data_IF_472836664958
#
_entry.id   IF_472836664958
#
_cell.length_a   1.000
_cell.length_b   1.000
_cell.length_c   1.000
_cell.angle_alpha   90.00
_cell.angle_beta   90.00
_cell.angle_gamma   90.00
#
_symmetry.space_group_name_H-M   'P 1'
#
loop_
_entity.id
_entity.type
_entity.pdbx_description
1 polymer ?
#
# COMPACT_ATOMS: atom_id res chain seq x y z
N UNK A 1 1.80 3.72 -14.44
CA UNK A 1 0.76 3.30 -13.48
C UNK A 1 0.49 4.47 -12.53
N UNK A 2 -0.76 4.66 -12.08
CA UNK A 2 -1.16 5.64 -11.06
C UNK A 2 -1.62 4.86 -9.82
N UNK A 3 -1.13 5.22 -8.63
CA UNK A 3 -1.36 4.44 -7.41
C UNK A 3 -1.39 5.33 -6.17
N UNK A 4 -2.09 4.87 -5.14
CA UNK A 4 -2.20 5.57 -3.86
C UNK A 4 -0.90 5.39 -3.06
N UNK A 5 -0.49 6.46 -2.38
CA UNK A 5 0.70 6.48 -1.53
C UNK A 5 0.44 7.35 -0.30
N UNK A 6 -0.68 7.10 0.39
CA UNK A 6 -0.92 7.58 1.74
C UNK A 6 -0.97 6.37 2.64
N UNK A 7 -0.44 6.51 3.84
CA UNK A 7 -0.55 5.51 4.87
C UNK A 7 -1.91 5.60 5.56
N UNK A 8 -2.06 4.97 6.73
CA UNK A 8 -3.21 5.20 7.59
C UNK A 8 -3.37 6.69 7.86
N UNK A 9 -4.60 7.11 8.18
CA UNK A 9 -4.94 8.39 8.81
C UNK A 9 -4.11 9.58 8.29
N UNK A 10 -3.90 9.61 6.97
CA UNK A 10 -3.19 10.68 6.29
C UNK A 10 -3.97 11.05 5.03
N UNK A 11 -3.85 12.31 4.60
CA UNK A 11 -4.52 12.85 3.43
C UNK A 11 -4.30 11.91 2.24
N UNK A 12 -5.37 11.62 1.48
CA UNK A 12 -5.29 10.76 0.32
C UNK A 12 -4.34 11.34 -0.74
N UNK A 13 -3.18 10.71 -0.93
CA UNK A 13 -2.17 11.07 -1.92
C UNK A 13 -2.06 9.96 -2.96
N UNK A 14 -1.78 10.32 -4.21
CA UNK A 14 -1.39 9.39 -5.25
C UNK A 14 -0.02 9.78 -5.81
N UNK A 15 0.73 8.78 -6.25
CA UNK A 15 1.91 8.94 -7.10
C UNK A 15 1.65 8.19 -8.40
N UNK A 16 2.55 8.40 -9.35
CA UNK A 16 2.71 7.51 -10.49
C UNK A 16 3.92 6.62 -10.20
N UNK A 17 3.87 5.40 -10.76
CA UNK A 17 4.98 4.46 -10.80
C UNK A 17 5.02 3.78 -12.16
N UNK A 18 6.15 3.14 -12.45
CA UNK A 18 6.39 2.39 -13.67
C UNK A 18 5.86 0.95 -13.57
N UNK A 19 5.96 0.34 -12.38
CA UNK A 19 5.49 -1.02 -12.14
C UNK A 19 4.08 -1.25 -12.65
N UNK A 20 3.82 -2.51 -12.94
CA UNK A 20 2.50 -2.99 -13.34
C UNK A 20 1.65 -3.24 -12.09
N UNK A 21 2.28 -3.49 -10.94
CA UNK A 21 1.62 -3.89 -9.71
C UNK A 21 1.62 -2.71 -8.74
N UNK A 22 0.75 -2.74 -7.74
CA UNK A 22 0.81 -1.83 -6.59
C UNK A 22 0.26 -2.55 -5.37
N UNK A 23 0.55 -2.05 -4.15
CA UNK A 23 0.28 -2.80 -2.92
C UNK A 23 -0.23 -1.95 -1.76
N UNK A 24 -0.83 -2.65 -0.78
CA UNK A 24 -1.17 -2.22 0.58
C UNK A 24 -0.41 -3.16 1.54
N UNK A 25 0.50 -2.62 2.36
CA UNK A 25 1.00 -3.23 3.59
C UNK A 25 0.03 -2.87 4.72
N UNK A 26 -0.16 -3.76 5.71
CA UNK A 26 -0.95 -3.47 6.87
C UNK A 26 -0.47 -4.27 8.08
N UNK A 27 -0.47 -3.63 9.24
CA UNK A 27 -0.19 -4.26 10.52
C UNK A 27 -0.91 -3.47 11.61
N UNK A 28 -0.86 -3.95 12.85
CA UNK A 28 -1.57 -3.35 13.96
C UNK A 28 -0.81 -3.72 15.22
N UNK A 29 -0.91 -2.86 16.23
CA UNK A 29 -0.15 -2.96 17.47
C UNK A 29 -1.02 -2.42 18.59
N UNK A 30 -1.18 -1.09 18.59
CA UNK A 30 -1.95 -0.36 19.57
C UNK A 30 -3.41 -0.31 19.10
N UNK A 31 -4.17 0.70 19.54
CA UNK A 31 -5.62 0.82 19.30
C UNK A 31 -5.87 1.40 17.90
N UNK A 32 -5.10 0.96 16.91
CA UNK A 32 -5.31 1.30 15.51
C UNK A 32 -4.34 0.52 14.63
N UNK A 33 -4.72 0.36 13.37
CA UNK A 33 -3.94 -0.35 12.36
C UNK A 33 -3.13 0.64 11.55
N UNK A 34 -1.88 0.28 11.25
CA UNK A 34 -0.99 1.06 10.40
C UNK A 34 -1.02 0.39 9.03
N UNK A 35 -1.66 1.07 8.08
CA UNK A 35 -1.74 0.70 6.68
C UNK A 35 -0.72 1.57 5.96
N UNK A 36 0.03 1.02 4.99
CA UNK A 36 0.96 1.77 4.16
C UNK A 36 0.86 1.17 2.76
N UNK A 37 1.25 1.92 1.72
CA UNK A 37 1.02 1.54 0.36
C UNK A 37 2.20 1.95 -0.50
N UNK A 38 2.28 1.39 -1.70
CA UNK A 38 3.23 1.84 -2.69
C UNK A 38 3.08 1.03 -3.97
N UNK A 39 4.02 1.21 -4.89
CA UNK A 39 4.01 0.62 -6.21
C UNK A 39 4.88 -0.64 -6.21
N UNK A 40 4.63 -1.54 -7.16
CA UNK A 40 5.28 -2.86 -7.21
C UNK A 40 4.57 -3.86 -6.29
N UNK A 41 5.18 -5.03 -6.10
CA UNK A 41 4.66 -6.11 -5.26
C UNK A 41 5.80 -6.89 -4.60
N UNK A 42 6.53 -6.29 -3.65
CA UNK A 42 7.64 -6.94 -2.97
C UNK A 42 7.12 -7.90 -1.90
N UNK A 43 7.97 -8.84 -1.43
CA UNK A 43 7.63 -9.67 -0.28
C UNK A 43 8.16 -9.05 1.00
N UNK A 44 7.28 -9.16 2.00
CA UNK A 44 7.43 -8.61 3.33
C UNK A 44 7.60 -9.74 4.33
N UNK A 45 7.94 -9.38 5.57
CA UNK A 45 8.40 -10.30 6.60
C UNK A 45 7.21 -10.54 7.56
N UNK A 46 7.18 -11.67 8.29
CA UNK A 46 5.97 -12.14 8.94
C UNK A 46 5.43 -11.15 9.99
N UNK A 47 4.12 -11.20 10.22
CA UNK A 47 3.38 -10.33 11.10
C UNK A 47 2.88 -9.11 10.34
N UNK A 48 3.74 -8.52 9.52
CA UNK A 48 3.38 -7.38 8.68
C UNK A 48 2.63 -7.93 7.46
N UNK A 49 1.31 -7.73 7.40
CA UNK A 49 0.50 -8.23 6.32
C UNK A 49 0.64 -7.38 5.06
N UNK A 50 0.18 -7.92 3.95
CA UNK A 50 0.28 -7.30 2.64
C UNK A 50 -0.84 -7.79 1.73
N UNK A 51 -1.16 -6.98 0.71
CA UNK A 51 -1.85 -7.43 -0.48
C UNK A 51 -1.39 -6.56 -1.64
N UNK A 52 -1.12 -7.15 -2.81
CA UNK A 52 -0.82 -6.41 -4.03
C UNK A 52 -1.86 -6.71 -5.11
N UNK A 53 -2.00 -5.78 -6.06
CA UNK A 53 -3.07 -5.71 -7.01
C UNK A 53 -2.65 -4.97 -8.27
N UNK A 54 -3.29 -5.35 -9.37
CA UNK A 54 -2.77 -5.21 -10.72
C UNK A 54 -3.62 -4.24 -11.55
N UNK A 55 -4.04 -3.10 -10.97
CA UNK A 55 -4.81 -2.10 -11.69
C UNK A 55 -4.69 -0.72 -11.02
N UNK A 56 -4.73 0.36 -11.80
CA UNK A 56 -4.46 1.72 -11.34
C UNK A 56 -5.41 2.11 -10.22
N UNK A 57 -4.87 2.75 -9.18
CA UNK A 57 -5.61 3.18 -8.00
C UNK A 57 -6.36 2.03 -7.29
N UNK A 58 -5.94 0.77 -7.48
CA UNK A 58 -6.49 -0.35 -6.72
C UNK A 58 -6.06 -0.28 -5.26
N UNK A 59 -4.81 0.14 -5.03
CA UNK A 59 -4.15 0.01 -3.76
C UNK A 59 -4.52 1.13 -2.79
N UNK A 60 -5.81 1.33 -2.50
CA UNK A 60 -6.28 2.35 -1.56
C UNK A 60 -6.16 1.87 -0.11
#
# INVERSE_FOLDING_TARGET
>A
RICYNHQSTTRATTKSCEENSCYKKYWRDHRGTIIERGCGCPKVKPGVGIHCCQSDKCNY
#
